data_IF_786518228853
#
_entry.id   IF_786518228853
#
_cell.length_a   1.000
_cell.length_b   1.000
_cell.length_c   1.000
_cell.angle_alpha   90.00
_cell.angle_beta   90.00
_cell.angle_gamma   90.00
#
_symmetry.space_group_name_H-M   'P 1'
#
loop_
_entity.id
_entity.type
_entity.pdbx_description
1 polymer ?
#
# COMPACT_ATOMS: atom_id res chain seq x y z
N UNK A 1 28.04 -0.79 12.48
CA UNK A 1 26.71 -1.10 11.89
C UNK A 1 25.88 0.12 11.96
N UNK A 2 24.81 -0.14 10.63
CA UNK A 2 23.68 1.29 10.47
C UNK A 2 22.63 -0.12 10.78
N UNK A 3 22.15 0.59 12.20
CA UNK A 3 20.57 -0.05 11.86
C UNK A 3 19.22 1.02 11.21
N UNK A 4 18.48 0.05 10.89
CA UNK A 4 17.18 0.74 9.68
C UNK A 4 16.61 0.32 10.79
N UNK A 5 14.99 0.80 10.85
CA UNK A 5 13.44 0.59 10.95
C UNK A 5 12.94 0.93 10.06
N UNK A 6 11.79 0.48 9.99
CA UNK A 6 10.88 0.48 8.85
C UNK A 6 9.22 -0.07 9.47
N UNK A 7 8.53 0.68 9.72
CA UNK A 7 6.92 0.88 10.18
C UNK A 7 6.62 -0.02 8.65
N UNK A 8 5.43 -0.73 8.52
CA UNK A 8 4.72 -1.20 7.64
C UNK A 8 3.63 -1.83 7.68
N UNK A 9 2.13 -1.19 7.04
CA UNK A 9 0.64 -1.81 7.33
C UNK A 9 0.73 -3.19 6.38
N UNK A 10 0.24 -4.42 6.97
CA UNK A 10 -0.30 -5.27 6.12
C UNK A 10 -1.69 -4.69 6.05
N UNK A 11 -2.64 -4.56 5.11
CA UNK A 11 -4.59 -4.55 4.91
C UNK A 11 -4.64 -6.46 4.08
N UNK A 12 -5.51 -6.99 4.76
CA UNK A 12 -5.51 -8.24 4.14
C UNK A 12 -6.01 -8.10 2.50
N UNK A 13 -5.43 -8.55 1.56
CA UNK A 13 -4.73 -8.21 0.69
C UNK A 13 -5.97 -8.87 -0.29
N UNK A 14 -7.09 -8.64 -1.76
CA UNK A 14 -6.97 -9.02 -2.92
C UNK A 14 -6.79 -7.77 -4.18
N UNK A 15 -6.21 -8.34 -5.14
CA UNK A 15 -5.85 -7.83 -5.87
C UNK A 15 -7.11 -6.72 -7.02
N UNK A 16 -7.02 -5.74 -7.56
CA UNK A 16 -5.44 -5.25 -8.28
C UNK A 16 -4.98 -3.86 -7.90
N UNK A 17 -4.75 -2.78 -8.56
CA UNK A 17 -3.32 -1.89 -8.67
C UNK A 17 -3.75 -0.75 -8.76
N UNK A 18 -2.75 0.33 -7.82
CA UNK A 18 -2.29 1.25 -8.18
C UNK A 18 -1.14 2.23 -7.35
N UNK A 19 0.29 3.03 -7.85
CA UNK A 19 0.93 3.97 -7.33
C UNK A 19 1.33 4.25 -5.82
N UNK A 20 2.46 5.23 -5.72
CA UNK A 20 3.09 5.08 -4.30
C UNK A 20 3.31 6.65 -3.82
N UNK A 21 4.11 6.95 -2.96
CA UNK A 21 5.35 7.06 -2.35
C UNK A 21 4.93 8.01 -0.82
N UNK A 22 6.01 8.40 0.09
CA UNK A 22 6.88 7.59 1.05
C UNK A 22 7.40 8.54 2.37
N UNK A 23 7.47 7.63 3.61
CA UNK A 23 8.45 8.42 4.56
C UNK A 23 9.62 7.23 4.93
N UNK A 24 9.95 7.83 6.34
CA UNK A 24 11.18 7.72 6.91
C UNK A 24 13.02 7.33 5.99
N UNK A 25 13.47 8.93 6.33
CA UNK A 25 14.44 8.67 5.18
C UNK A 25 15.88 9.44 5.34
N UNK A 26 15.47 10.45 5.62
CA UNK A 26 16.59 11.50 6.12
C UNK A 26 17.88 11.19 6.78
N UNK A 27 17.70 10.24 8.04
CA UNK A 27 19.46 10.26 8.25
C UNK A 27 20.01 9.60 7.30
N UNK A 28 19.73 8.06 6.89
CA UNK A 28 20.32 7.52 6.27
C UNK A 28 20.67 7.43 5.29
N UNK A 29 20.16 8.60 4.47
CA UNK A 29 19.93 9.11 3.30
C UNK A 29 21.09 10.25 3.35
N UNK A 30 21.40 10.39 4.60
CA UNK A 30 22.59 11.55 4.80
C UNK A 30 23.95 10.58 5.01
N UNK A 31 24.01 9.91 5.91
CA UNK A 31 25.27 8.95 6.10
C UNK A 31 25.66 8.52 4.96
N UNK A 32 24.76 7.82 4.00
CA UNK A 32 25.49 6.90 2.84
C UNK A 32 25.59 7.74 2.17
N UNK A 33 25.12 9.01 1.43
CA UNK A 33 25.63 10.07 0.96
C UNK A 33 27.09 10.61 0.91
N UNK A 34 27.10 10.73 2.16
CA UNK A 34 28.52 10.84 2.69
C UNK A 34 29.80 10.04 2.19
N UNK A 35 29.04 8.63 1.89
CA UNK A 35 29.74 7.48 1.83
C UNK A 35 30.21 7.14 0.29
N UNK A 36 29.35 8.14 -0.58
CA UNK A 36 28.83 8.21 -2.25
C UNK A 36 28.40 6.97 -2.81
N UNK A 37 27.59 6.07 -1.61
CA UNK A 37 26.79 5.13 -2.19
C UNK A 37 24.82 5.37 -2.27
N UNK A 38 24.41 5.15 -2.83
CA UNK A 38 22.79 5.11 -3.43
C UNK A 38 22.43 4.90 -2.24
N UNK A 39 21.97 5.56 -1.35
CA UNK A 39 20.88 4.91 -1.02
C UNK A 39 19.21 4.42 -1.17
N UNK A 40 19.51 4.68 -2.74
CA UNK A 40 18.01 3.82 -3.14
C UNK A 40 18.01 2.41 -3.07
N UNK A 41 19.41 1.79 -3.49
CA UNK A 41 19.36 0.58 -3.45
C UNK A 41 19.52 0.00 -2.67
N UNK A 42 19.46 0.47 -0.76
CA UNK A 42 19.58 -0.16 0.41
C UNK A 42 17.82 -0.31 0.64
N UNK A 43 16.94 0.79 -0.45
CA UNK A 43 15.46 1.06 0.02
C UNK A 43 15.13 0.02 -1.09
N UNK A 44 15.34 -0.50 -1.90
CA UNK A 44 14.82 -1.00 -2.92
C UNK A 44 15.08 -2.76 -2.38
N UNK A 45 16.25 -3.31 -1.88
CA UNK A 45 16.65 -4.23 -0.83
C UNK A 45 15.39 -4.68 -0.04
N UNK A 46 15.44 -3.67 0.88
CA UNK A 46 14.12 -3.77 2.16
C UNK A 46 12.99 -3.64 1.61
N UNK A 47 12.48 -2.97 0.87
CA UNK A 47 11.01 -3.41 0.35
C UNK A 47 11.02 -4.51 -0.49
N UNK A 48 11.61 -5.32 -1.40
CA UNK A 48 12.07 -6.50 -1.37
C UNK A 48 11.59 -7.41 -0.39
N UNK A 49 12.92 -7.13 0.64
CA UNK A 49 12.71 -8.20 1.60
C UNK A 49 11.62 -8.27 2.40
N UNK A 50 10.88 -7.15 2.41
CA UNK A 50 9.33 -7.02 3.73
C UNK A 50 8.19 -7.27 2.50
N UNK A 51 8.11 -7.22 0.86
CA UNK A 51 7.01 -7.61 0.64
C UNK A 51 7.57 -9.57 0.33
N UNK A 52 8.07 -9.54 0.20
CA UNK A 52 8.72 -11.91 0.27
C UNK A 52 8.20 -12.25 1.47
N UNK A 53 8.72 -11.87 2.70
CA UNK A 53 8.34 -11.89 3.92
C UNK A 53 6.72 -12.33 3.91
N UNK A 54 5.72 -10.88 3.82
CA UNK A 54 4.43 -10.76 3.87
C UNK A 54 4.14 -12.04 2.79
N UNK A 55 4.73 -12.20 1.38
CA UNK A 55 3.76 -13.19 0.58
C UNK A 55 4.59 -14.44 1.15
N UNK A 56 5.70 -15.17 1.69
CA UNK A 56 5.27 -16.16 2.52
C UNK A 56 4.97 -16.44 3.76
N UNK A 57 4.10 -15.70 4.08
CA UNK A 57 3.22 -15.58 4.68
C UNK A 57 1.84 -15.45 4.68
N UNK A 58 1.40 -15.41 3.17
CA UNK A 58 -0.29 -14.96 2.81
C UNK A 58 -0.90 -16.75 3.26
N UNK A 59 -0.77 -17.83 2.96
CA UNK A 59 -0.98 -18.80 3.33
C UNK A 59 -1.74 -18.83 4.57
N UNK A 60 -0.90 -18.42 5.77
CA UNK A 60 -0.98 -18.48 7.25
C UNK A 60 -2.27 -17.29 7.58
N UNK A 61 -2.06 -15.91 6.79
CA UNK A 61 -2.79 -14.99 6.81
C UNK A 61 -4.57 -15.37 6.12
N UNK A 62 -4.23 -15.84 5.32
CA UNK A 62 -5.86 -16.20 4.44
C UNK A 62 -6.55 -17.50 5.70
N UNK A 63 -5.53 -18.62 5.84
CA UNK A 63 -6.07 -19.86 6.91
C UNK A 63 -6.89 -19.31 8.65
N UNK A 64 -5.88 -18.06 8.69
CA UNK A 64 -6.46 -16.95 10.27
C UNK A 64 -7.63 -16.37 9.76
N UNK A 65 -7.92 -15.89 8.58
CA UNK A 65 -9.05 -14.95 8.19
C UNK A 65 -10.32 -15.83 8.33
N UNK A 66 -10.32 -17.16 7.00
CA UNK A 66 -11.31 -18.26 6.94
C UNK A 66 -12.20 -18.09 8.19
N UNK A 67 -11.72 -18.26 9.06
CA UNK A 67 -12.85 -18.02 10.40
C UNK A 67 -13.68 -17.28 10.70
N UNK A 68 -13.66 -15.76 9.99
CA UNK A 68 -14.33 -14.88 10.30
C UNK A 68 -15.22 -14.49 9.13
N UNK A 69 -16.51 -13.81 9.30
CA UNK A 69 -17.46 -13.63 8.14
C UNK A 69 -16.85 -12.42 7.11
N UNK A 70 -16.17 -11.41 7.24
CA UNK A 70 -15.54 -10.78 6.49
C UNK A 70 -13.91 -10.84 7.06
N UNK A 71 -13.34 -10.96 5.35
CA UNK A 71 -11.58 -11.13 5.50
C UNK A 71 -11.46 -9.67 5.73
N UNK A 72 -12.21 -8.92 4.87
CA UNK A 72 -11.67 -7.55 4.56
C UNK A 72 -11.24 -6.52 5.51
N UNK A 73 -11.90 -6.50 7.04
CA UNK A 73 -11.79 -6.18 7.67
C UNK A 73 -10.63 -5.79 8.70
N UNK A 74 -10.14 -7.04 8.74
CA UNK A 74 -8.67 -6.63 9.38
C UNK A 74 -7.34 -6.26 8.55
N UNK A 75 -6.72 -5.05 9.76
CA UNK A 75 -5.33 -4.61 9.49
C UNK A 75 -4.39 -5.00 10.83
N UNK A 76 -2.69 -4.78 10.42
CA UNK A 76 -1.71 -5.20 11.17
C UNK A 76 -0.53 -4.02 10.93
N UNK A 77 -0.64 -3.23 11.82
CA UNK A 77 1.01 -2.31 11.29
C UNK A 77 2.03 -3.42 12.02
N UNK A 78 3.24 -4.08 11.55
CA UNK A 78 4.16 -4.15 11.83
C UNK A 78 5.97 -3.24 11.63
N UNK A 79 6.91 -3.65 12.35
CA UNK A 79 8.01 -2.64 12.48
C UNK A 79 8.87 -3.87 12.88
N UNK A 80 9.50 -3.88 11.25
CA UNK A 80 10.51 -4.54 10.51
C UNK A 80 11.97 -3.85 11.29
N UNK A 81 12.87 -4.52 12.01
CA UNK A 81 14.31 -4.19 12.42
C UNK A 81 15.27 -4.80 11.25
N UNK A 82 16.19 -3.38 10.66
CA UNK A 82 16.98 -4.54 9.89
C UNK A 82 18.44 -4.08 10.56
N UNK A 83 19.47 -4.64 9.88
CA UNK A 83 20.69 -3.60 10.26
C UNK A 83 21.76 -4.04 9.00
N UNK A 84 22.53 -2.45 8.62
CA UNK A 84 23.53 -3.23 7.73
C UNK A 84 24.90 -3.42 7.84
N UNK A 85 25.65 -3.87 7.39
CA UNK A 85 27.12 -4.18 7.14
C UNK A 85 27.67 -3.00 6.50
N UNK A 86 29.03 -3.33 6.66
CA UNK A 86 30.05 -2.13 5.69
C UNK A 86 29.55 -2.00 3.99
N UNK A 87 28.96 -3.29 3.79
CA UNK A 87 28.58 -3.58 2.12
C UNK A 87 27.92 -3.24 1.96
N UNK A 88 26.73 -2.43 2.58
CA UNK A 88 25.16 -2.29 2.62
C UNK A 88 24.14 -3.26 3.09
N UNK A 89 24.91 -4.23 2.70
CA UNK A 89 23.51 -5.53 2.85
C UNK A 89 23.19 -5.68 3.89
N UNK A 90 21.48 -6.26 3.74
CA UNK A 90 20.38 -5.45 4.59
C UNK A 90 20.17 -6.94 4.91
N UNK A 91 20.41 -7.32 6.28
CA UNK A 91 19.78 -8.63 7.56
C UNK A 91 18.72 -8.22 8.42
N UNK A 92 17.50 -8.89 8.31
CA UNK A 92 16.63 -8.66 9.11
C UNK A 92 17.16 -9.09 10.39
N UNK A 93 16.91 -8.30 11.49
CA UNK A 93 16.75 -8.65 12.52
C UNK A 93 15.43 -9.29 13.68
N UNK A 94 14.70 -8.70 13.23
CA UNK A 94 13.28 -8.80 13.96
C UNK A 94 12.10 -8.11 12.99
N UNK A 95 11.11 -8.94 13.46
CA UNK A 95 9.54 -7.90 13.10
C UNK A 95 8.77 -7.96 14.37
N UNK A 96 8.29 -6.68 15.25
CA UNK A 96 7.14 -6.65 15.42
C UNK A 96 5.74 -6.34 15.44
N UNK A 97 5.06 -7.41 16.05
CA UNK A 97 3.47 -7.00 15.14
C UNK A 97 2.64 -5.91 15.98
N UNK A 98 3.58 -5.21 17.23
CA UNK A 98 3.05 -4.08 17.86
C UNK A 98 4.17 -2.78 17.80
N UNK A 99 4.33 -1.86 17.29
CA UNK A 99 5.18 -0.77 17.39
C UNK A 99 4.90 -0.59 18.97
N UNK A 100 6.05 -0.43 19.93
CA UNK A 100 5.88 0.43 20.92
C UNK A 100 6.67 2.02 20.89
N UNK A 101 4.97 2.47 20.89
CA UNK A 101 4.82 3.89 20.86
C UNK A 101 5.59 5.07 22.28
N UNK A 102 5.08 4.40 23.55
CA UNK A 102 4.90 4.95 24.85
C UNK A 102 6.65 5.55 24.66
N UNK A 103 7.45 5.60 23.71
CA UNK A 103 9.21 5.57 24.16
C UNK A 103 9.89 6.60 23.62
N UNK A 104 8.75 7.65 22.89
CA UNK A 104 9.34 9.35 22.24
C UNK A 104 10.18 9.81 23.29
N UNK A 105 11.10 10.14 22.68
CA UNK A 105 12.13 10.79 23.76
C UNK A 105 12.57 12.39 22.99
N UNK A 106 12.12 12.61 21.87
CA UNK A 106 12.35 13.52 21.84
C UNK A 106 10.80 14.32 20.94
N UNK A 107 10.45 15.34 20.34
CA UNK A 107 9.62 15.90 19.91
C UNK A 107 9.70 15.98 18.38
N UNK A 108 10.37 15.28 17.56
CA UNK A 108 10.45 14.73 16.15
C UNK A 108 10.11 13.25 16.38
N UNK A 109 10.65 12.41 17.73
CA UNK A 109 10.06 11.16 17.50
C UNK A 109 8.50 11.16 17.68
N UNK A 110 7.72 11.99 18.68
CA UNK A 110 6.24 12.32 18.66
C UNK A 110 5.80 12.44 17.47
N UNK A 111 5.96 13.61 16.57
CA UNK A 111 5.88 13.93 15.21
C UNK A 111 5.72 13.16 14.45
N UNK A 112 6.59 12.43 14.56
CA UNK A 112 6.73 11.05 13.38
C UNK A 112 5.26 10.12 13.60
N UNK A 113 5.35 9.91 14.84
CA UNK A 113 4.49 8.82 15.16
C UNK A 113 2.88 9.25 15.20
N UNK A 114 2.76 10.33 15.84
CA UNK A 114 1.33 11.31 15.34
C UNK A 114 1.33 11.36 13.47
N UNK A 115 2.26 11.64 12.95
CA UNK A 115 1.87 11.25 11.26
C UNK A 115 1.63 10.11 11.22
N UNK A 116 2.34 8.95 11.67
CA UNK A 116 2.48 7.54 11.51
C UNK A 116 0.84 7.05 11.49
N UNK A 117 0.53 7.75 12.94
CA UNK A 117 -1.10 6.87 12.69
C UNK A 117 -1.90 7.32 12.17
N UNK A 118 -1.93 8.92 11.97
CA UNK A 118 -3.14 9.94 11.21
C UNK A 118 -2.88 9.08 9.68
N UNK A 119 -1.93 9.00 9.02
CA UNK A 119 -1.69 8.12 7.72
C UNK A 119 -2.43 6.74 7.33
N UNK A 120 -2.41 6.09 8.70
CA UNK A 120 -2.67 4.70 8.89
C UNK A 120 -4.35 4.64 9.15
N UNK A 121 -4.99 5.60 10.13
CA UNK A 121 -6.33 5.59 10.27
C UNK A 121 -7.03 5.91 9.14
N UNK A 122 -6.37 6.95 8.30
CA UNK A 122 -6.79 7.57 7.03
C UNK A 122 -7.04 6.38 5.76
N UNK A 123 -5.76 5.99 5.88
CA UNK A 123 -5.77 4.53 4.69
C UNK A 123 -7.05 3.36 5.40
N UNK A 124 -6.39 2.89 6.33
CA UNK A 124 -7.77 2.18 6.64
C UNK A 124 -9.12 2.26 7.00
N UNK A 125 -9.44 3.51 7.03
CA UNK A 125 -10.55 4.61 6.93
C UNK A 125 -11.15 4.69 8.36
N UNK A 126 -10.17 4.35 9.48
CA UNK A 126 -11.30 4.45 10.98
C UNK A 126 -11.74 5.64 10.75
N UNK A 127 -10.51 6.57 10.46
CA UNK A 127 -11.33 8.00 10.27
C UNK A 127 -12.60 8.24 9.76
N UNK A 128 -12.57 7.73 8.57
CA UNK A 128 -13.28 8.15 7.73
C UNK A 128 -14.50 7.88 8.55
N UNK A 129 -14.71 6.85 9.36
CA UNK A 129 -15.98 6.12 10.32
C UNK A 129 -16.74 6.95 11.13
N UNK A 130 -15.33 7.77 11.94
CA UNK A 130 -15.97 8.54 12.67
C UNK A 130 -16.07 10.22 12.82
N UNK A 131 -15.82 10.57 11.49
CA UNK A 131 -17.10 11.78 10.85
C UNK A 131 -18.65 11.45 9.92
N UNK A 132 -19.19 9.95 10.43
CA UNK A 132 -20.58 9.25 10.45
C UNK A 132 -21.22 9.12 11.42
N UNK A 133 -21.67 10.03 12.07
CA UNK A 133 -22.14 10.27 13.72
C UNK A 133 -23.24 10.28 13.25
N UNK A 134 -24.11 9.27 12.62
CA UNK A 134 -25.82 9.18 12.34
C UNK A 134 -26.04 8.01 12.04
N UNK A 135 -27.34 7.00 12.10
CA UNK A 135 -27.88 5.86 11.96
C UNK A 135 -28.34 6.29 10.62
N UNK A 136 -27.80 6.63 9.56
CA UNK A 136 -28.62 6.68 8.38
C UNK A 136 -28.13 5.56 7.64
N UNK A 137 -28.84 4.98 6.69
CA UNK A 137 -28.25 3.52 5.86
C UNK A 137 -26.88 3.62 4.97
N UNK A 138 -25.93 2.80 4.61
CA UNK A 138 -24.78 2.87 3.51
C UNK A 138 -25.17 3.74 2.68
N UNK A 139 -24.61 4.86 2.74
CA UNK A 139 -25.33 6.07 1.74
C UNK A 139 -24.08 5.89 0.56
N UNK A 140 -24.40 4.89 -0.84
CA UNK A 140 -23.93 5.04 -1.98
C UNK A 140 -23.09 6.28 -2.39
N UNK A 141 -23.88 7.04 -1.89
CA UNK A 141 -23.76 8.48 -3.21
C UNK A 141 -22.43 9.45 -2.23
N UNK A 142 -21.93 8.99 -1.20
CA UNK A 142 -20.63 9.46 -0.21
C UNK A 142 -19.90 8.59 -0.43
N UNK A 143 -19.78 6.89 -0.76
CA UNK A 143 -18.94 6.14 -1.20
C UNK A 143 -17.94 6.45 -2.92
N UNK A 144 -19.60 7.00 -4.08
CA UNK A 144 -19.01 7.29 -4.92
C UNK A 144 -18.89 8.58 -5.66
N UNK A 145 -18.88 9.53 -4.29
CA UNK A 145 -18.01 10.91 -4.45
C UNK A 145 -16.27 10.70 -4.48
N UNK A 146 -16.65 10.05 -3.28
CA UNK A 146 -14.70 9.83 -3.18
C UNK A 146 -14.18 8.67 -4.41
N UNK A 147 -15.12 7.57 -4.65
CA UNK A 147 -14.55 6.49 -5.66
C UNK A 147 -15.53 6.08 -6.17
N UNK A 148 -15.72 5.70 -7.52
CA UNK A 148 -16.52 5.32 -8.28
C UNK A 148 -16.36 4.67 -9.56
N UNK A 149 -16.98 4.40 -10.44
CA UNK A 149 -16.65 3.53 -11.86
C UNK A 149 -15.89 4.41 -12.61
N UNK A 150 -16.10 5.41 -12.35
CA UNK A 150 -15.25 6.56 -13.39
C UNK A 150 -13.64 6.61 -13.42
N UNK A 151 -13.35 6.40 -11.74
CA UNK A 151 -11.94 6.05 -11.90
C UNK A 151 -11.50 4.90 -11.88
N UNK A 152 -11.99 3.91 -12.24
CA UNK A 152 -11.68 2.59 -12.58
C UNK A 152 -11.55 2.21 -13.79
N UNK A 153 -12.71 2.80 -14.51
CA UNK A 153 -12.30 2.92 -15.89
C UNK A 153 -11.67 3.53 -17.39
N UNK A 154 -10.44 2.56 -17.78
CA UNK A 154 -9.66 2.96 -18.36
C UNK A 154 -9.96 2.57 -20.05
N UNK A 155 -9.03 3.40 -20.91
CA UNK A 155 -8.78 2.95 -22.72
C UNK A 155 -10.01 2.85 -23.02
N UNK A 156 -10.90 3.91 -23.35
CA UNK A 156 -12.23 4.10 -23.96
C UNK A 156 -12.42 4.07 -25.38
N UNK A 157 -11.30 4.32 -25.87
CA UNK A 157 -11.04 4.10 -27.66
C UNK A 157 -10.97 2.66 -27.83
N UNK A 158 -10.49 1.57 -27.15
CA UNK A 158 -10.05 0.26 -27.03
C UNK A 158 -11.15 -0.38 -26.66
N UNK A 159 -11.85 -0.08 -25.75
CA UNK A 159 -13.22 -0.86 -25.34
C UNK A 159 -14.23 -0.57 -25.97
N UNK A 160 -14.23 0.47 -26.65
CA UNK A 160 -15.55 0.66 -27.67
C UNK A 160 -15.34 -0.17 -28.76
N UNK A 161 -14.09 -0.75 -29.81
CA UNK A 161 -14.24 -1.85 -30.72
C UNK A 161 -14.90 -2.68 -29.84
N UNK A 162 -15.40 -3.74 -31.20
CA UNK A 162 -16.08 -4.87 -31.40
C UNK A 162 -15.20 -6.27 -30.77
N UNK A 163 -14.23 -5.98 -31.37
CA UNK A 163 -12.70 -6.87 -30.14
C UNK A 163 -13.08 -7.11 -29.03
N UNK A 164 -13.26 -5.74 -28.25
CA UNK A 164 -13.48 -6.26 -27.05
C UNK A 164 -14.74 -6.17 -26.39
N UNK A 165 -16.12 -5.61 -27.21
CA UNK A 165 -17.69 -5.50 -26.75
C UNK A 165 -18.00 -7.12 -27.11
N UNK A 166 -17.21 -7.94 -27.64
CA UNK A 166 -17.75 -9.38 -28.02
C UNK A 166 -17.45 -10.24 -27.39
N UNK A 167 -16.04 -10.37 -26.71
CA UNK A 167 -15.11 -10.72 -25.93
C UNK A 167 -14.06 -10.01 -24.90
N UNK A 168 -14.34 -10.27 -23.84
CA UNK A 168 -13.37 -9.58 -22.83
C UNK A 168 -11.90 -9.97 -23.05
N UNK A 169 -11.40 -11.45 -23.32
CA UNK A 169 -10.87 -12.64 -23.36
C UNK A 169 -9.78 -12.43 -24.46
N UNK A 170 -10.64 -11.50 -26.07
CA UNK A 170 -9.68 -11.17 -27.08
C UNK A 170 -8.58 -10.95 -26.83
N UNK A 171 -8.19 -10.10 -26.38
CA UNK A 171 -7.05 -9.17 -25.90
C UNK A 171 -6.90 -9.07 -24.56
N UNK A 172 -5.53 -9.00 -23.67
CA UNK A 172 -5.10 -8.43 -22.69
C UNK A 172 -5.62 -7.22 -22.19
N UNK A 173 -5.48 -6.29 -23.32
CA UNK A 173 -6.34 -4.90 -23.45
C UNK A 173 -7.70 -4.41 -22.95
N UNK A 174 -8.29 -5.79 -23.33
CA UNK A 174 -9.97 -5.91 -23.34
C UNK A 174 -10.21 -5.93 -21.84
N UNK A 175 -9.56 -6.68 -20.99
CA UNK A 175 -9.97 -7.19 -19.73
C UNK A 175 -10.02 -6.05 -18.58
N UNK A 176 -9.57 -5.03 -18.47
CA UNK A 176 -10.20 -3.94 -17.56
C UNK A 176 -10.80 -2.79 -17.95
N UNK A 177 -11.45 -3.46 -19.37
CA UNK A 177 -12.48 -2.24 -19.69
C UNK A 177 -13.66 -2.53 -18.70
N UNK A 178 -14.48 -1.77 -18.39
CA UNK A 178 -15.77 -1.19 -17.66
C UNK A 178 -16.61 -2.14 -17.26
N UNK A 179 -16.98 -3.25 -18.79
CA UNK A 179 -18.43 -4.22 -18.49
C UNK A 179 -17.33 -5.67 -17.79
N UNK A 180 -16.28 -5.52 -18.51
CA UNK A 180 -15.36 -6.91 -18.65
C UNK A 180 -15.29 -7.22 -17.16
N UNK A 181 -14.34 -6.51 -15.79
CA UNK A 181 -14.07 -7.58 -14.72
C UNK A 181 -15.35 -7.68 -13.45
N UNK A 182 -15.12 -8.74 -12.97
CA UNK A 182 -16.16 -8.89 -11.72
C UNK A 182 -16.49 -8.31 -10.82
N UNK A 183 -17.72 -8.21 -10.16
CA UNK A 183 -18.16 -7.92 -9.13
C UNK A 183 -16.92 -7.63 -8.07
N UNK A 184 -16.16 -8.44 -7.56
CA UNK A 184 -15.22 -8.76 -6.59
C UNK A 184 -14.69 -7.72 -6.97
N UNK A 185 -13.62 -8.11 -8.50
CA UNK A 185 -12.54 -7.81 -9.44
C UNK A 185 -12.84 -5.88 -9.43
N UNK A 186 -13.66 -5.16 -9.42
CA UNK A 186 -14.54 -3.85 -9.16
C UNK A 186 -14.06 -3.32 -8.07
N UNK A 187 -15.11 -3.92 -7.21
CA UNK A 187 -14.89 -3.51 -5.64
C UNK A 187 -13.23 -3.91 -4.99
N UNK A 188 -12.40 -4.54 -5.34
CA UNK A 188 -10.93 -4.16 -5.17
C UNK A 188 -10.62 -3.35 -5.94
N UNK A 189 -10.82 -2.92 -7.41
CA UNK A 189 -9.95 -1.59 -8.23
C UNK A 189 -10.44 -0.09 -7.29
N UNK A 190 -11.89 -0.14 -7.07
CA UNK A 190 -12.44 0.83 -6.29
C UNK A 190 -11.82 0.91 -4.54
N UNK A 191 -11.50 0.03 -3.63
CA UNK A 191 -10.78 -0.27 -3.06
C UNK A 191 -9.10 0.74 -3.08
N UNK A 192 -8.74 0.02 -4.49
CA UNK A 192 -7.43 0.71 -4.41
C UNK A 192 -6.94 2.04 -5.06
N UNK A 193 -7.97 2.44 -5.53
CA UNK A 193 -8.13 3.92 -6.07
C UNK A 193 -8.85 4.38 -4.45
N UNK A 194 -9.12 4.24 -3.12
CA UNK A 194 -9.44 5.09 -2.23
C UNK A 194 -8.49 4.67 -1.28
N UNK A 195 -7.39 3.68 -1.01
CA UNK A 195 -6.23 3.08 -1.30
C UNK A 195 -5.01 3.93 -1.17
N UNK A 196 -5.40 4.18 -2.82
CA UNK A 196 -4.27 5.81 -3.46
C UNK A 196 -4.47 6.87 -2.96
N UNK A 197 -5.46 6.97 -2.95
CA UNK A 197 -6.13 8.51 -2.36
C UNK A 197 -5.32 8.69 -0.77
N UNK A 198 -5.64 8.11 0.12
CA UNK A 198 -5.65 8.15 1.50
C UNK A 198 -4.20 7.51 2.03
N UNK A 199 -3.56 7.07 1.54
CA UNK A 199 -1.90 6.51 2.03
C UNK A 199 -1.19 7.25 2.35
N UNK A 200 -1.45 8.48 2.75
CA UNK A 200 -0.55 9.78 3.19
C UNK A 200 0.93 9.52 2.50
N UNK A 201 2.18 8.95 3.63
CA UNK A 201 3.13 8.64 2.82
C UNK A 201 3.43 6.84 2.91
N UNK A 202 1.99 5.74 2.71
CA UNK A 202 2.26 4.44 2.69
C UNK A 202 2.97 4.55 1.34
N UNK A 203 3.66 3.43 1.14
CA UNK A 203 3.49 2.88 -0.06
C UNK A 203 3.30 1.39 -0.58
N UNK A 204 2.48 1.19 -1.30
CA UNK A 204 2.38 -0.23 -1.71
C UNK A 204 3.26 -0.72 -2.25
N UNK A 205 3.97 -2.05 -1.22
CA UNK A 205 5.04 -3.00 -1.75
C UNK A 205 3.99 -4.27 -2.55
N UNK A 206 3.34 -4.68 -2.46
CA UNK A 206 2.47 -5.60 -2.50
C UNK A 206 1.16 -5.38 -3.20
N UNK A 207 0.06 -5.84 -4.49
CA UNK A 207 0.72 -5.84 -5.52
C UNK A 207 2.09 -5.53 -6.58
N UNK A 208 3.54 -5.23 -6.38
CA UNK A 208 4.46 -4.14 -7.19
C UNK A 208 3.39 -3.82 -8.67
N UNK A 209 4.43 -2.38 -8.75
CA UNK A 209 3.79 -2.33 -10.14
C UNK A 209 3.82 -3.15 -11.28
N UNK A 210 2.98 -3.04 -12.38
CA UNK A 210 3.55 -3.45 -13.35
C UNK A 210 4.88 -3.41 -14.44
N UNK A 211 4.65 -1.95 -14.21
CA UNK A 211 6.49 -1.41 -15.10
C UNK A 211 7.39 -0.73 -14.18
N UNK A 212 8.70 -0.74 -14.42
CA UNK A 212 9.40 0.49 -14.27
C UNK A 212 9.17 1.70 -14.23
N UNK A 213 8.86 2.83 -13.45
CA UNK A 213 8.10 3.93 -14.05
C UNK A 213 9.27 4.89 -13.80
N UNK A 214 10.58 5.11 -14.98
CA UNK A 214 11.14 6.56 -14.89
C UNK A 214 10.00 7.60 -14.62
N UNK A 215 9.81 8.10 -13.53
CA UNK A 215 9.70 9.78 -13.47
C UNK A 215 10.51 10.34 -13.57
N UNK A 216 10.69 10.65 -15.14
CA UNK A 216 11.52 12.24 -15.34
C UNK A 216 9.82 13.14 -14.79
N UNK A 217 11.30 14.16 -13.82
CA UNK A 217 10.48 14.62 -12.88
C UNK A 217 9.80 16.19 -14.25
N UNK A 218 8.34 16.22 -13.87
CA UNK A 218 7.86 17.42 -14.31
C UNK A 218 7.68 18.84 -13.66
N UNK A 219 8.70 19.11 -14.10
CA UNK A 219 9.14 21.19 -13.25
C UNK A 219 7.70 21.95 -13.30
#
# INVERSE_FOLDING_TARGET
MNFVEVMCLLLHVIRPPHFARRLCTSSIEAAERERAKDPSLVWEVIQKAIAEILVMKEQHLVAAGEHYPSQNNFFEMMRFEFILDEFLKVYLLKVKRTPEFDSAKSAEELLLYEQLLYNLFSLTGVLRKLVVTDNSRDNTDERDMITSHKHISVFAKVCRSSSCKENCHTKEVCEPCKFCPSKTIKEHLLRAHTEFLYRGDFKRLFPPPMFKIEVRSIV
#
